data_IF_191668560649
#
_entry.id   IF_191668560649
#
_cell.length_a   1.000
_cell.length_b   1.000
_cell.length_c   1.000
_cell.angle_alpha   90.00
_cell.angle_beta   90.00
_cell.angle_gamma   90.00
#
_symmetry.space_group_name_H-M   'P 1'
#
loop_
_entity.id
_entity.type
_entity.pdbx_description
1 polymer ?
#
# COMPACT_ATOMS: atom_id res chain seq x y z
N UNK A 1 -0.27 -1.60 -14.58
CA UNK A 1 0.92 -1.08 -12.80
C UNK A 1 1.45 0.12 -12.94
N UNK A 2 1.66 1.34 -12.19
CA UNK A 2 2.03 2.11 -11.25
C UNK A 2 4.02 2.12 -11.26
N UNK A 3 4.32 0.82 -10.83
CA UNK A 3 5.53 0.51 -10.91
C UNK A 3 6.50 0.21 -12.23
N UNK A 4 5.39 -0.03 -13.37
CA UNK A 4 6.03 0.27 -14.49
C UNK A 4 6.73 1.62 -15.06
N UNK A 5 6.13 2.78 -14.85
CA UNK A 5 5.74 3.82 -15.10
C UNK A 5 6.95 4.83 -14.65
N UNK A 6 7.26 4.40 -12.75
CA UNK A 6 8.43 4.89 -12.38
C UNK A 6 9.91 4.82 -12.90
N UNK A 7 10.82 5.68 -12.38
CA UNK A 7 12.09 5.81 -13.02
C UNK A 7 13.12 4.74 -12.57
N UNK A 8 13.76 4.08 -12.98
CA UNK A 8 15.05 3.63 -11.96
C UNK A 8 15.12 3.51 -11.09
N UNK A 9 16.03 4.52 -10.75
CA UNK A 9 15.98 4.72 -9.36
C UNK A 9 14.94 4.52 -8.01
N UNK A 10 13.33 4.76 -8.51
CA UNK A 10 12.49 5.19 -7.92
C UNK A 10 12.21 3.21 -7.83
N UNK A 11 12.19 2.89 -8.89
CA UNK A 11 12.13 1.46 -9.17
C UNK A 11 12.69 0.36 -8.29
N UNK A 12 14.53 0.66 -8.04
CA UNK A 12 15.04 0.24 -7.17
C UNK A 12 14.73 0.34 -5.92
N UNK A 13 14.23 1.40 -5.30
CA UNK A 13 14.22 1.54 -4.08
C UNK A 13 12.54 1.39 -3.54
N UNK A 14 11.58 1.07 -4.70
CA UNK A 14 10.13 0.28 -4.48
C UNK A 14 10.95 -1.44 -4.64
N UNK A 15 11.40 -1.80 -5.33
CA UNK A 15 12.03 -3.36 -4.96
C UNK A 15 12.49 -3.60 -3.64
N UNK A 16 13.78 -2.75 -3.81
CA UNK A 16 14.35 -2.38 -2.01
C UNK A 16 13.54 -2.67 -0.90
N UNK A 17 12.31 -2.15 -0.80
CA UNK A 17 11.00 -2.49 0.61
C UNK A 17 10.29 -3.33 -0.24
N UNK A 18 9.82 -3.54 -1.23
CA UNK A 18 9.07 -5.05 -1.75
C UNK A 18 10.11 -5.67 -0.79
N UNK A 19 11.13 -6.40 -0.91
CA UNK A 19 12.11 -7.48 -0.82
C UNK A 19 12.49 -7.34 0.97
N UNK A 20 12.83 -6.43 1.45
CA UNK A 20 12.89 -6.49 2.79
C UNK A 20 11.48 -7.02 4.02
N UNK A 21 10.35 -5.94 2.96
CA UNK A 21 9.37 -6.09 3.91
C UNK A 21 8.26 -7.44 4.19
N UNK A 22 8.64 -8.19 2.55
CA UNK A 22 7.73 -9.20 2.59
C UNK A 22 8.32 -10.29 3.63
N UNK A 23 9.10 -10.78 4.73
CA UNK A 23 9.41 -11.55 5.52
C UNK A 23 8.71 -11.32 7.01
N UNK A 24 7.94 -9.87 6.55
CA UNK A 24 6.86 -9.91 8.18
C UNK A 24 5.39 -10.39 8.00
N UNK A 25 4.61 -10.31 8.73
CA UNK A 25 3.10 -10.13 7.97
C UNK A 25 2.62 -8.96 8.27
N UNK A 26 1.28 -8.73 7.85
CA UNK A 26 0.76 -7.69 7.30
C UNK A 26 0.60 -6.38 8.10
N UNK A 27 0.31 -6.76 9.62
CA UNK A 27 0.93 -5.88 10.45
C UNK A 27 1.83 -4.76 10.82
N UNK A 28 3.17 -5.91 10.48
CA UNK A 28 3.88 -4.91 10.60
C UNK A 28 4.59 -4.28 9.01
N UNK A 29 3.91 -4.87 8.42
CA UNK A 29 4.37 -4.66 6.84
C UNK A 29 3.87 -3.01 7.03
N UNK A 30 2.50 -3.17 7.77
CA UNK A 30 1.66 -1.75 7.09
C UNK A 30 2.29 -0.59 7.80
N UNK A 31 2.70 -1.12 9.13
CA UNK A 31 3.25 0.24 10.42
C UNK A 31 4.85 0.66 9.76
N UNK A 32 5.35 -0.78 8.81
CA UNK A 32 6.50 -0.24 8.22
C UNK A 32 6.49 0.75 7.50
N UNK A 33 5.32 0.39 6.34
CA UNK A 33 5.09 1.17 5.10
C UNK A 33 3.98 2.73 5.63
N UNK A 34 3.73 2.93 6.52
CA UNK A 34 3.20 3.65 6.98
C UNK A 34 4.54 4.79 7.78
N UNK A 35 5.47 4.20 8.21
CA UNK A 35 6.48 4.97 8.23
C UNK A 35 7.55 5.66 7.59
N UNK A 36 7.82 4.43 6.66
CA UNK A 36 8.73 5.49 5.61
C UNK A 36 7.76 5.95 4.23
N UNK A 37 6.70 5.72 4.30
CA UNK A 37 6.06 6.60 3.48
C UNK A 37 5.62 8.68 4.26
N UNK A 38 6.17 8.65 5.26
CA UNK A 38 6.25 9.66 6.08
C UNK A 38 7.31 10.87 5.34
N UNK A 39 8.98 10.40 5.08
CA UNK A 39 9.86 11.13 4.83
C UNK A 39 9.61 11.41 3.45
N UNK A 40 8.41 10.73 2.19
CA UNK A 40 8.63 10.84 1.04
C UNK A 40 7.87 12.34 0.66
N UNK A 41 7.09 12.81 1.43
CA UNK A 41 6.41 14.26 1.59
C UNK A 41 6.73 15.35 2.41
N UNK A 42 7.83 15.39 3.35
CA UNK A 42 8.42 16.22 3.87
C UNK A 42 8.64 17.76 3.02
N UNK A 43 9.28 17.74 1.90
CA UNK A 43 9.52 18.74 1.25
C UNK A 43 8.36 18.67 0.30
N UNK A 44 6.89 18.25 0.37
CA UNK A 44 6.24 18.64 -0.86
C UNK A 44 5.24 19.31 -0.06
N UNK A 45 3.97 19.64 -0.50
CA UNK A 45 2.94 20.18 -0.29
C UNK A 45 2.03 19.34 0.16
N UNK A 46 1.15 18.93 1.15
CA UNK A 46 0.32 18.36 1.50
C UNK A 46 -0.17 17.60 0.84
N UNK A 47 -0.48 17.96 -0.46
CA UNK A 47 -1.62 17.13 -1.62
C UNK A 47 -0.58 15.97 -2.55
N UNK A 48 0.64 16.84 -2.65
CA UNK A 48 1.57 16.42 -3.24
C UNK A 48 2.44 14.89 -2.41
N UNK A 49 2.57 15.81 -1.01
CA UNK A 49 3.09 14.49 -0.32
C UNK A 49 2.13 12.97 -0.09
N UNK A 50 0.86 13.60 0.23
CA UNK A 50 -0.71 11.79 0.28
C UNK A 50 -0.59 11.43 -1.18
N UNK A 51 -0.34 11.81 -2.39
CA UNK A 51 0.03 11.37 -4.01
C UNK A 51 1.47 10.59 -3.77
N UNK A 52 2.44 11.25 -3.32
CA UNK A 52 3.61 10.67 -3.07
C UNK A 52 3.94 8.91 -2.52
N UNK A 53 3.26 9.76 -1.15
CA UNK A 53 3.05 8.43 -0.66
C UNK A 53 2.16 7.06 -1.21
N UNK A 54 1.29 7.46 -1.59
CA UNK A 54 0.22 6.22 -1.84
C UNK A 54 0.97 5.60 -3.55
N UNK A 55 1.41 6.59 -4.19
CA UNK A 55 2.26 5.98 -5.35
C UNK A 55 3.47 5.46 -4.81
N UNK A 56 4.28 5.59 -3.83
CA UNK A 56 5.24 4.25 -3.44
C UNK A 56 4.67 3.36 -3.04
N UNK A 57 3.46 3.60 -2.03
CA UNK A 57 2.93 2.25 -1.03
C UNK A 57 1.81 1.30 -2.67
N UNK A 58 1.70 1.92 -3.49
CA UNK A 58 1.10 1.39 -4.90
C UNK A 58 2.04 0.17 -5.16
N UNK A 59 3.41 0.97 -5.65
CA UNK A 59 4.40 0.70 -6.56
C UNK A 59 4.90 -0.88 -5.36
N UNK A 60 5.28 -0.60 -3.92
CA UNK A 60 5.25 -2.01 -3.42
C UNK A 60 4.17 -3.16 -3.34
N UNK A 61 2.73 -2.63 -3.42
CA UNK A 61 1.58 -3.94 -3.62
C UNK A 61 2.00 -4.68 -4.60
N UNK A 62 2.30 -3.63 -5.84
CA UNK A 62 2.08 -4.33 -7.40
C UNK A 62 3.38 -5.42 -7.63
N UNK A 63 4.75 -4.85 -6.71
CA UNK A 63 5.85 -5.71 -6.67
C UNK A 63 5.74 -6.99 -6.08
N UNK A 64 4.94 -7.41 -4.64
CA UNK A 64 4.23 -8.40 -4.04
C UNK A 64 3.27 -9.15 -5.06
N UNK A 65 2.39 -8.80 -5.78
CA UNK A 65 1.39 -9.31 -6.72
C UNK A 65 0.69 -10.23 -6.58
N UNK A 66 0.16 -9.60 -5.12
CA UNK A 66 -0.45 -10.76 -4.19
C UNK A 66 -2.39 -10.48 -5.12
N UNK A 67 -2.76 -11.84 -5.14
CA UNK A 67 -4.30 -12.12 -6.02
C UNK A 67 -5.13 -12.12 -4.74
N UNK A 68 -5.12 -11.99 -3.95
CA UNK A 68 -6.28 -11.87 -2.36
C UNK A 68 -5.72 -11.56 -1.43
N UNK A 69 -6.70 -11.27 -0.49
CA UNK A 69 -6.23 -10.65 0.40
C UNK A 69 -6.60 -11.21 2.05
N UNK A 70 -5.36 -11.18 2.85
CA UNK A 70 -5.31 -12.34 3.79
C UNK A 70 -6.13 -11.82 5.08
N UNK A 71 -5.70 -10.31 5.54
CA UNK A 71 -6.37 -9.58 6.84
C UNK A 71 -6.93 -8.31 6.41
N UNK A 72 -7.05 -7.89 7.25
CA UNK A 72 -7.76 -6.07 7.27
C UNK A 72 -6.26 -5.10 7.07
N UNK A 73 -5.43 -5.58 8.01
CA UNK A 73 -3.76 -4.83 7.65
C UNK A 73 -3.57 -4.47 6.20
N UNK A 74 -3.74 -6.01 5.49
CA UNK A 74 -3.84 -5.95 3.66
C UNK A 74 -4.26 -4.80 3.33
N UNK A 75 -5.90 -5.26 3.55
CA UNK A 75 -6.97 -4.85 3.35
C UNK A 75 -7.07 -3.34 3.07
N UNK A 76 -6.31 -2.28 4.76
CA UNK A 76 -6.32 -1.11 4.97
C UNK A 76 -5.49 -0.57 3.84
N UNK A 77 -4.15 -1.39 3.95
CA UNK A 77 -3.31 -0.67 2.39
C UNK A 77 -3.91 -0.60 1.17
N UNK A 78 -4.59 -1.57 0.49
CA UNK A 78 -4.83 -1.85 -0.79
C UNK A 78 -6.08 -0.81 -1.27
N UNK A 79 -6.54 -0.09 0.51
CA UNK A 79 -7.65 0.98 -0.12
C UNK A 79 -7.05 2.02 -0.33
N UNK A 80 -5.78 2.01 0.07
CA UNK A 80 -5.16 3.45 0.05
C UNK A 80 -4.06 3.60 -1.08
N UNK A 81 -4.00 2.45 -1.80
CA UNK A 81 -3.33 2.49 -2.87
C UNK A 81 -4.14 2.98 -3.90
N UNK A 82 -3.21 3.76 -5.10
CA UNK A 82 -3.38 4.36 -6.56
C UNK A 82 -4.48 3.51 -7.49
N UNK A 83 -4.10 1.89 -7.30
CA UNK A 83 -4.17 1.34 -8.58
C UNK A 83 -6.19 0.84 -7.96
N UNK A 84 -6.91 0.77 -8.70
CA UNK A 84 -8.28 1.01 -8.50
C UNK A 84 -8.78 -0.66 -8.20
N UNK A 85 -7.86 -1.63 -9.11
CA UNK A 85 -8.05 -3.33 -8.95
C UNK A 85 -7.83 -3.81 -7.15
N UNK A 86 -6.39 -2.89 -6.88
CA UNK A 86 -5.92 -3.04 -5.69
C UNK A 86 -7.35 -2.70 -4.30
N UNK A 87 -8.23 -1.75 -4.26
CA UNK A 87 -9.16 -1.01 -3.83
C UNK A 87 -10.18 -1.91 -4.44
N UNK A 88 -10.22 -2.02 -5.38
CA UNK A 88 -11.38 -3.30 -5.85
C UNK A 88 -11.61 -4.92 -5.00
N UNK A 89 -10.09 -5.10 -4.81
CA UNK A 89 -10.18 -6.22 -4.24
C UNK A 89 -10.22 -6.08 -2.58
N UNK A 90 -9.92 -4.84 -1.54
CA UNK A 90 -9.84 -4.62 -0.48
C UNK A 90 -11.58 -4.58 -0.35
N UNK A 91 -12.31 -3.82 -0.86
CA UNK A 91 -13.93 -3.77 -0.92
C UNK A 91 -14.13 -4.90 -0.96
N UNK A 92 -14.09 -5.88 -1.40
CA UNK A 92 -14.74 -7.26 -2.06
C UNK A 92 -14.36 -7.76 -0.79
N UNK A 93 -13.08 -7.64 -0.05
CA UNK A 93 -12.86 -8.59 1.13
C UNK A 93 -13.49 -8.03 2.47
N UNK A 94 -14.05 -6.88 2.79
CA UNK A 94 -14.85 -6.42 3.55
C UNK A 94 -16.09 -6.57 3.38
N UNK A 95 -16.57 -6.71 2.02
CA UNK A 95 -18.03 -6.92 1.70
C UNK A 95 -18.01 -8.32 2.40
N UNK A 96 -17.58 -9.07 2.42
CA UNK A 96 -17.12 -10.71 3.22
C UNK A 96 -16.75 -10.54 4.27
N UNK A 97 -16.14 -9.35 4.89
CA UNK A 97 -16.20 -9.33 6.46
C UNK A 97 -16.41 -8.62 6.95
N UNK A 98 -17.84 -8.35 7.69
CA UNK A 98 -18.64 -6.96 7.96
C UNK A 98 -18.43 -6.40 9.46
N UNK A 99 -18.08 -7.20 10.20
CA UNK A 99 -16.94 -7.13 11.15
C UNK A 99 -15.66 -6.11 11.15
N UNK A 100 -15.15 -6.70 10.63
CA UNK A 100 -13.15 -5.73 9.73
C UNK A 100 -13.86 -4.39 8.99
N UNK A 101 -15.01 -4.53 8.67
CA UNK A 101 -15.45 -3.17 7.83
C UNK A 101 -15.69 -2.35 8.75
N UNK A 102 -16.88 -2.80 9.57
CA UNK A 102 -17.12 -1.74 11.18
C UNK A 102 -15.79 -0.80 11.44
N UNK A 103 -14.79 -2.33 11.96
CA UNK A 103 -13.66 -1.37 12.70
C UNK A 103 -12.78 -0.39 11.61
N UNK A 104 -12.83 -0.27 10.35
CA UNK A 104 -12.75 0.62 9.48
C UNK A 104 -13.19 2.00 9.80
N UNK A 105 -14.69 2.17 9.87
CA UNK A 105 -15.31 3.54 9.94
C UNK A 105 -15.85 3.92 11.38
N UNK A 106 -15.13 3.36 12.40
CA UNK A 106 -15.07 3.76 13.76
C UNK A 106 -13.62 4.85 13.52
#
# INVERSE_FOLDING_TARGET
MLYEKLNPEMKRMVDDYARRLKIYDWGRRSELLAEVSLPFGEELDPRRAKLAAAGFLTGVLERWNLQEIEDLHQARLYLMSLNPEHRGLAERWLDEHPEEKAAIEE
#
